data_IF_475120288628
#
_entry.id   IF_475120288628
#
_cell.length_a   1.000
_cell.length_b   1.000
_cell.length_c   1.000
_cell.angle_alpha   90.00
_cell.angle_beta   90.00
_cell.angle_gamma   90.00
#
_symmetry.space_group_name_H-M   'P 1'
#
loop_
_entity.id
_entity.type
_entity.pdbx_description
1 polymer ?
#
# COMPACT_ATOMS: atom_id res chain seq x y z
N UNK A 1 -68.49 -15.03 -16.13
CA UNK A 1 -67.73 -13.97 -16.46
C UNK A 1 -67.44 -13.80 -15.22
N UNK A 2 -67.09 -14.06 -13.71
CA UNK A 2 -66.09 -14.08 -12.87
C UNK A 2 -64.83 -14.97 -13.16
N UNK A 3 -64.75 -15.56 -13.80
CA UNK A 3 -63.24 -16.98 -14.09
C UNK A 3 -62.77 -15.92 -15.40
N UNK A 4 -63.49 -15.74 -16.57
CA UNK A 4 -62.72 -14.49 -17.46
C UNK A 4 -62.01 -13.59 -16.95
N UNK A 5 -62.34 -12.61 -15.86
CA UNK A 5 -61.83 -11.67 -15.38
C UNK A 5 -60.83 -11.87 -14.59
N UNK A 6 -60.50 -13.46 -13.67
CA UNK A 6 -59.35 -13.68 -13.24
C UNK A 6 -58.85 -14.23 -14.33
N UNK A 7 -58.86 -14.78 -15.14
CA UNK A 7 -57.68 -15.43 -15.97
C UNK A 7 -57.01 -13.56 -16.54
N UNK A 8 -57.90 -13.25 -17.31
CA UNK A 8 -57.32 -12.11 -17.83
C UNK A 8 -56.17 -11.13 -16.64
N UNK A 9 -56.56 -10.91 -14.75
CA UNK A 9 -55.81 -10.67 -13.96
C UNK A 9 -54.56 -11.02 -13.90
N UNK A 10 -54.75 -12.73 -13.65
CA UNK A 10 -52.88 -13.63 -14.28
C UNK A 10 -52.27 -13.46 -15.30
N UNK A 11 -52.87 -13.29 -16.72
CA UNK A 11 -52.35 -12.48 -17.34
C UNK A 11 -51.74 -11.14 -17.47
N UNK A 12 -52.31 -10.50 -17.28
CA UNK A 12 -51.71 -8.92 -16.53
C UNK A 12 -50.47 -8.98 -15.59
N UNK A 13 -50.68 -9.42 -14.76
CA UNK A 13 -49.60 -9.94 -13.26
C UNK A 13 -48.58 -10.34 -14.31
N UNK A 14 -48.68 -11.95 -14.91
CA UNK A 14 -47.40 -12.46 -15.97
C UNK A 14 -47.06 -11.86 -16.53
N UNK A 15 -47.75 -10.45 -17.51
CA UNK A 15 -46.75 -9.79 -18.20
C UNK A 15 -45.95 -8.76 -17.30
N UNK A 16 -46.99 -8.04 -15.85
CA UNK A 16 -45.60 -7.35 -15.64
C UNK A 16 -44.49 -7.91 -15.06
N UNK A 17 -44.60 -9.36 -14.43
CA UNK A 17 -43.36 -9.73 -14.22
C UNK A 17 -42.49 -9.76 -15.53
N UNK A 18 -42.76 -10.21 -16.40
CA UNK A 18 -41.77 -10.39 -17.80
C UNK A 18 -41.20 -8.80 -17.88
N UNK A 19 -41.92 -7.90 -17.72
CA UNK A 19 -41.23 -6.19 -17.67
C UNK A 19 -40.72 -6.02 -16.54
N UNK A 20 -40.28 -7.08 -15.47
CA UNK A 20 -39.04 -6.89 -14.90
C UNK A 20 -37.61 -7.22 -15.48
N UNK A 21 -37.11 -5.77 -15.68
CA UNK A 21 -35.98 -5.14 -16.88
C UNK A 21 -35.09 -5.96 -16.56
N UNK A 22 -35.14 -7.11 -17.42
CA UNK A 22 -33.76 -7.68 -18.01
C UNK A 22 -32.59 -6.30 -18.75
N UNK A 23 -31.89 -5.82 -18.40
CA UNK A 23 -30.98 -4.69 -19.33
C UNK A 23 -29.94 -5.32 -19.35
N UNK A 24 -30.16 -5.73 -21.39
CA UNK A 24 -28.82 -6.27 -21.99
C UNK A 24 -27.81 -5.73 -22.00
N UNK A 25 -27.63 -4.80 -21.61
CA UNK A 25 -26.46 -4.18 -21.32
C UNK A 25 -25.35 -4.81 -19.66
N UNK A 26 -26.83 -5.12 -18.81
CA UNK A 26 -26.12 -6.17 -17.60
C UNK A 26 -25.56 -7.03 -17.87
N UNK A 27 -26.73 -7.95 -18.66
CA UNK A 27 -25.80 -9.04 -19.20
C UNK A 27 -24.72 -9.23 -19.48
N UNK A 28 -24.39 -8.09 -20.59
CA UNK A 28 -23.16 -8.64 -21.27
C UNK A 28 -22.14 -8.24 -20.16
N UNK A 29 -22.28 -7.49 -19.60
CA UNK A 29 -21.34 -6.91 -18.42
C UNK A 29 -20.81 -7.66 -17.74
N UNK A 30 -21.88 -8.81 -16.99
CA UNK A 30 -21.57 -9.59 -16.12
C UNK A 30 -20.71 -11.34 -17.37
N UNK A 31 -21.17 -11.32 -18.21
CA UNK A 31 -20.13 -12.14 -19.21
C UNK A 31 -18.30 -11.43 -19.49
N UNK A 32 -18.72 -10.36 -19.52
CA UNK A 32 -17.04 -9.67 -19.84
C UNK A 32 -16.50 -9.69 -18.15
N UNK A 33 -16.58 -9.63 -17.28
CA UNK A 33 -16.17 -9.99 -16.04
C UNK A 33 -15.17 -11.11 -15.86
N UNK A 34 -14.00 -10.82 -15.88
CA UNK A 34 -12.43 -11.70 -16.04
C UNK A 34 -12.77 -12.71 -14.35
N UNK A 35 -11.76 -13.13 -13.85
CA UNK A 35 -11.55 -13.91 -12.56
C UNK A 35 -11.08 -13.31 -11.32
N UNK A 36 -10.49 -11.95 -11.51
CA UNK A 36 -9.98 -10.81 -10.75
C UNK A 36 -11.52 -10.19 -10.26
N UNK A 37 -12.50 -10.41 -11.25
CA UNK A 37 -13.66 -9.16 -11.07
C UNK A 37 -13.75 -7.99 -11.97
N UNK A 38 -12.60 -7.93 -12.63
CA UNK A 38 -12.58 -6.40 -13.52
C UNK A 38 -13.47 -6.88 -14.68
N UNK A 39 -13.91 -5.76 -14.96
CA UNK A 39 -14.20 -5.44 -16.68
C UNK A 39 -13.11 -4.94 -17.08
N UNK A 40 -12.31 -5.78 -18.87
CA UNK A 40 -11.71 -4.28 -19.53
C UNK A 40 -12.45 -3.45 -20.29
N UNK A 41 -12.48 -2.07 -20.49
CA UNK A 41 -12.70 -1.14 -20.86
C UNK A 41 -12.24 -0.60 -21.88
N UNK A 42 -12.38 -0.48 -23.33
CA UNK A 42 -11.65 0.81 -24.22
C UNK A 42 -12.73 1.41 -24.56
N UNK A 43 -12.53 2.43 -25.31
CA UNK A 43 -13.38 3.59 -25.65
C UNK A 43 -14.53 3.30 -25.98
N UNK A 44 -14.83 2.76 -27.31
CA UNK A 44 -15.80 2.26 -27.05
C UNK A 44 -16.92 1.23 -26.16
N UNK A 45 -16.49 0.59 -25.43
CA UNK A 45 -17.18 -0.46 -24.26
C UNK A 45 -17.74 0.11 -23.21
N UNK A 46 -16.73 1.68 -22.83
CA UNK A 46 -16.70 2.43 -22.02
C UNK A 46 -17.66 3.52 -22.24
N UNK A 47 -17.86 4.05 -23.45
CA UNK A 47 -19.48 4.73 -23.88
C UNK A 47 -20.33 3.89 -23.44
N UNK A 48 -20.18 2.83 -24.25
CA UNK A 48 -21.54 1.34 -24.29
C UNK A 48 -22.20 1.11 -22.77
N UNK A 49 -21.56 1.04 -21.80
CA UNK A 49 -21.42 1.11 -20.76
C UNK A 49 -21.64 2.14 -19.41
N UNK A 50 -20.93 3.24 -19.80
CA UNK A 50 -20.83 4.40 -18.66
C UNK A 50 -21.84 5.12 -19.08
N UNK A 51 -22.43 5.33 -20.39
CA UNK A 51 -23.81 6.18 -20.73
C UNK A 51 -24.88 5.38 -21.12
N UNK A 52 -25.85 6.47 -20.38
CA UNK A 52 -27.52 6.12 -20.94
C UNK A 52 -28.12 6.01 -19.87
N UNK A 53 -29.26 5.20 -20.06
CA UNK A 53 -30.10 4.78 -19.17
C UNK A 53 -28.98 3.34 -18.51
N UNK A 54 -28.97 3.06 -17.15
CA UNK A 54 -27.89 1.81 -16.13
C UNK A 54 -29.13 1.62 -15.05
N UNK A 55 -29.18 0.62 -14.86
CA UNK A 55 -29.84 0.36 -13.64
C UNK A 55 -28.60 -0.54 -12.52
N UNK A 56 -27.54 -0.18 -12.82
CA UNK A 56 -26.00 -0.57 -12.39
C UNK A 56 -25.34 0.47 -11.87
N UNK A 57 -24.36 0.73 -10.95
CA UNK A 57 -23.52 1.32 -10.35
C UNK A 57 -22.31 0.63 -11.33
N UNK A 58 -21.09 1.66 -11.82
CA UNK A 58 -20.07 1.13 -12.70
C UNK A 58 -18.84 2.02 -12.29
N UNK A 59 -17.94 1.59 -11.20
CA UNK A 59 -16.39 2.02 -10.98
C UNK A 59 -16.01 1.83 -11.80
N UNK A 60 -15.16 2.99 -12.55
CA UNK A 60 -14.04 2.83 -13.64
C UNK A 60 -12.78 3.48 -12.94
N UNK A 61 -11.56 2.81 -13.52
CA UNK A 61 -10.31 2.90 -12.68
C UNK A 61 -9.88 3.20 -14.37
N UNK A 62 -9.32 4.36 -14.66
CA UNK A 62 -8.47 5.19 -15.47
C UNK A 62 -7.03 4.97 -15.45
N UNK A 63 -6.24 4.13 -15.75
CA UNK A 63 -4.82 3.93 -15.69
C UNK A 63 -4.07 4.28 -16.47
N UNK A 64 -2.95 4.40 -16.50
CA UNK A 64 -1.36 4.68 -17.59
C UNK A 64 -0.60 3.54 -17.02
N UNK A 65 -0.82 2.27 -17.43
CA UNK A 65 0.13 1.39 -17.24
C UNK A 65 1.40 1.36 -17.68
N UNK A 66 1.00 2.02 -19.17
CA UNK A 66 2.14 1.39 -20.13
C UNK A 66 3.32 2.15 -19.77
N UNK A 67 4.62 1.32 -20.17
CA UNK A 67 5.90 1.68 -20.06
C UNK A 67 6.13 2.94 -20.16
N UNK A 68 5.78 3.10 -21.60
CA UNK A 68 6.42 4.65 -21.83
C UNK A 68 5.74 5.81 -20.69
N UNK A 69 5.05 5.71 -20.00
CA UNK A 69 4.44 6.75 -18.93
C UNK A 69 5.07 6.74 -17.87
N UNK A 70 5.69 5.80 -17.40
CA UNK A 70 6.41 4.99 -16.14
C UNK A 70 5.49 5.96 -14.79
N UNK A 71 4.41 5.48 -14.80
CA UNK A 71 3.41 5.79 -13.78
C UNK A 71 3.72 5.43 -12.61
N UNK A 72 4.44 5.57 -11.46
CA UNK A 72 4.55 5.03 -10.32
C UNK A 72 3.20 4.71 -9.73
N UNK A 73 2.66 5.71 -9.42
CA UNK A 73 0.93 5.54 -8.62
C UNK A 73 0.08 4.61 -9.33
N UNK A 74 0.25 4.22 -10.62
CA UNK A 74 -0.72 3.61 -11.49
C UNK A 74 -0.48 2.43 -11.10
N UNK A 75 1.00 2.11 -11.15
CA UNK A 75 1.63 0.81 -10.84
C UNK A 75 0.84 0.08 -9.23
N UNK A 76 0.83 1.39 -8.36
CA UNK A 76 0.46 0.86 -6.84
C UNK A 76 -1.02 0.82 -6.66
N UNK A 77 -1.93 1.52 -7.19
CA UNK A 77 -3.35 1.79 -7.28
C UNK A 77 -4.18 0.07 -8.25
N UNK A 78 -3.18 -0.37 -9.07
CA UNK A 78 -3.59 -1.17 -10.04
C UNK A 78 -4.10 -2.48 -9.43
N UNK A 79 -3.09 -3.00 -8.43
CA UNK A 79 -3.29 -4.38 -7.74
C UNK A 79 -4.47 -4.14 -6.72
N UNK A 80 -4.42 -2.63 -6.26
CA UNK A 80 -5.60 -2.66 -4.99
C UNK A 80 -6.53 -2.57 -5.38
N UNK A 81 -7.21 -1.75 -6.56
CA UNK A 81 -8.49 -1.87 -7.45
C UNK A 81 -8.54 -3.25 -7.73
N UNK A 82 -7.90 -3.92 -8.05
CA UNK A 82 -8.27 -5.30 -8.56
C UNK A 82 -8.56 -6.02 -7.13
N UNK A 83 -7.94 -6.02 -6.23
CA UNK A 83 -8.37 -6.53 -4.82
C UNK A 83 -9.78 -5.77 -4.05
N UNK A 84 -10.31 -4.66 -4.67
CA UNK A 84 -11.43 -4.32 -4.61
C UNK A 84 -12.39 -5.64 -5.10
N UNK A 85 -12.28 -5.13 -6.16
CA UNK A 85 -13.14 -6.05 -7.59
C UNK A 85 -13.45 -7.43 -7.18
N UNK A 86 -12.20 -8.52 -7.28
CA UNK A 86 -12.14 -9.16 -6.82
C UNK A 86 -12.84 -9.63 -5.19
N UNK A 87 -12.75 -8.56 -4.41
CA UNK A 87 -13.76 -8.93 -2.75
C UNK A 87 -14.74 -8.80 -2.84
N UNK A 88 -15.27 -7.96 -3.74
CA UNK A 88 -16.77 -7.74 -4.02
C UNK A 88 -17.49 -8.79 -4.52
N UNK A 89 -16.88 -9.29 -5.74
CA UNK A 89 -17.29 -10.78 -6.54
C UNK A 89 -18.06 -11.68 -5.50
N UNK A 90 -17.39 -11.66 -4.28
CA UNK A 90 -17.83 -12.81 -3.27
C UNK A 90 -18.95 -12.47 -2.10
N UNK A 91 -19.80 -10.76 -2.78
CA UNK A 91 -20.51 -10.15 -1.91
C UNK A 91 -21.68 -10.66 -2.63
N UNK A 92 -22.89 -10.35 -2.39
CA UNK A 92 -24.47 -10.90 -2.37
C UNK A 92 -24.92 -9.68 -3.91
N UNK A 93 -24.10 -8.85 -4.04
CA UNK A 93 -24.55 -7.68 -4.59
C UNK A 93 -23.75 -7.28 -5.52
N UNK A 94 -22.41 -8.76 -6.07
CA UNK A 94 -22.10 -8.53 -7.22
C UNK A 94 -22.69 -7.96 -8.66
N UNK A 95 -23.75 -8.11 -8.53
CA UNK A 95 -24.43 -7.66 -9.43
C UNK A 95 -25.07 -5.86 -9.69
N UNK A 96 -24.63 -5.77 -8.95
CA UNK A 96 -25.30 -4.28 -8.64
C UNK A 96 -24.09 -3.21 -8.76
N UNK A 97 -23.24 -3.60 -8.44
CA UNK A 97 -21.60 -2.91 -8.93
C UNK A 97 -21.36 -3.57 -9.71
N UNK A 98 -20.32 -3.11 -10.93
CA UNK A 98 -19.40 -3.45 -11.71
C UNK A 98 -17.87 -2.43 -11.75
N UNK A 99 -16.85 -3.05 -11.79
CA UNK A 99 -15.24 -2.84 -11.60
C UNK A 99 -15.09 -2.69 -13.01
N UNK A 100 -14.48 -1.17 -13.82
CA UNK A 100 -14.14 -1.26 -15.27
C UNK A 100 -12.73 -1.06 -14.59
N UNK A 101 -11.73 -1.09 -15.62
CA UNK A 101 -10.26 -0.83 -16.00
C UNK A 101 -10.25 -0.37 -17.03
N UNK A 102 -9.56 1.05 -17.51
CA UNK A 102 -9.19 1.21 -18.59
C UNK A 102 -8.01 1.83 -18.56
N UNK A 103 -7.17 1.57 -19.48
CA UNK A 103 -5.98 1.96 -19.97
C UNK A 103 -5.91 3.28 -20.77
N UNK A 104 -4.87 4.45 -20.35
CA UNK A 104 -4.70 5.60 -21.39
C UNK A 104 -4.39 5.01 -23.29
N UNK A 105 -3.43 3.42 -23.37
CA UNK A 105 -3.78 3.33 -24.48
C UNK A 105 -5.06 2.65 -25.31
N UNK A 106 -5.96 2.17 -24.86
CA UNK A 106 -6.66 1.61 -24.67
C UNK A 106 -8.00 2.84 -25.05
N UNK A 107 -8.04 3.97 -24.50
CA UNK A 107 -8.87 4.76 -24.37
C UNK A 107 -8.79 6.22 -24.09
N UNK A 108 -7.66 6.80 -24.79
CA UNK A 108 -6.87 7.92 -25.03
C UNK A 108 -8.07 8.78 -25.07
N UNK A 109 -9.30 8.85 -26.05
CA UNK A 109 -10.20 9.70 -26.19
C UNK A 109 -11.67 10.01 -25.00
N UNK A 110 -11.48 9.01 -23.82
CA UNK A 110 -12.15 9.09 -23.31
C UNK A 110 -11.63 10.20 -21.93
N UNK A 111 -10.11 10.12 -21.78
CA UNK A 111 -9.20 11.17 -20.67
C UNK A 111 -9.85 12.25 -21.61
N UNK A 112 -9.55 12.44 -23.19
CA UNK A 112 -10.03 14.49 -24.27
C UNK A 112 -11.08 14.00 -22.93
N UNK A 113 -12.29 13.28 -23.34
CA UNK A 113 -13.95 13.66 -22.77
C UNK A 113 -14.04 13.94 -21.58
N UNK A 114 -13.73 13.22 -20.76
CA UNK A 114 -13.48 13.58 -19.11
C UNK A 114 -12.93 14.81 -18.72
N UNK A 115 -11.75 15.32 -19.61
CA UNK A 115 -11.15 16.49 -19.04
C UNK A 115 -9.71 15.44 -18.37
N UNK A 116 -9.41 14.57 -18.37
CA UNK A 116 -8.72 14.32 -17.56
C UNK A 116 -6.85 14.40 -17.90
N UNK A 117 -6.69 15.06 -17.21
CA UNK A 117 -4.77 15.84 -18.01
C UNK A 117 -3.93 14.80 -16.63
N UNK A 118 -4.19 13.81 -15.83
CA UNK A 118 -3.57 13.28 -15.27
C UNK A 118 -3.85 11.57 -14.86
N UNK A 119 -3.10 10.51 -14.44
CA UNK A 119 -3.87 9.44 -14.00
C UNK A 119 -2.70 8.80 -12.44
N UNK A 120 -3.77 8.14 -11.66
CA UNK A 120 -4.36 7.63 -11.97
C UNK A 120 -6.01 8.28 -11.90
N UNK A 121 -7.44 7.50 -11.83
CA UNK A 121 -8.33 8.81 -11.45
C UNK A 121 -9.29 7.19 -11.06
N UNK A 122 -10.33 7.41 -9.85
CA UNK A 122 -10.95 6.46 -9.91
C UNK A 122 -12.54 7.00 -9.98
N UNK A 123 -13.21 7.13 -10.91
CA UNK A 123 -14.32 7.40 -11.08
C UNK A 123 -15.23 6.56 -10.63
N UNK A 124 -16.69 6.89 -9.84
CA UNK A 124 -17.74 6.23 -9.69
C UNK A 124 -19.10 6.36 -10.61
N UNK A 125 -19.68 5.94 -11.60
CA UNK A 125 -20.73 6.38 -12.27
C UNK A 125 -22.10 5.80 -11.45
N UNK A 126 -23.06 6.57 -10.82
CA UNK A 126 -24.11 6.08 -10.27
C UNK A 126 -25.22 5.12 -11.28
N UNK A 127 -26.37 4.58 -11.17
CA UNK A 127 -27.27 3.89 -11.68
C UNK A 127 -27.88 4.98 -11.94
N UNK A 128 -28.34 5.22 -13.40
CA UNK A 128 -29.05 6.50 -14.27
C UNK A 128 -30.03 5.95 -14.81
N UNK A 129 -31.18 6.72 -14.64
CA UNK A 129 -32.67 6.63 -14.54
C UNK A 129 -32.69 7.45 -15.93
N UNK A 130 -33.89 6.75 -17.04
CA UNK A 130 -33.84 7.38 -18.10
C UNK A 130 -34.93 9.08 -17.86
N UNK A 131 -33.92 9.93 -18.63
CA UNK A 131 -34.10 11.31 -18.58
C UNK A 131 -33.42 12.03 -17.19
N UNK A 132 -32.46 11.46 -16.65
CA UNK A 132 -31.32 11.93 -15.36
C UNK A 132 -30.35 12.06 -15.96
N UNK A 133 -29.59 13.16 -15.36
CA UNK A 133 -28.11 13.56 -16.54
C UNK A 133 -27.49 13.15 -14.74
N UNK A 134 -26.85 12.08 -13.91
CA UNK A 134 -26.22 12.22 -13.15
C UNK A 134 -24.73 12.11 -13.34
N UNK A 135 -23.98 13.30 -12.82
CA UNK A 135 -22.71 12.98 -13.23
C UNK A 135 -21.81 12.11 -12.22
N UNK A 136 -20.67 11.30 -12.64
CA UNK A 136 -19.78 11.06 -11.86
C UNK A 136 -19.30 11.40 -10.88
N UNK A 137 -18.98 10.67 -9.89
CA UNK A 137 -18.30 11.05 -8.78
C UNK A 137 -17.07 10.73 -8.96
N UNK A 138 -15.67 11.43 -8.66
CA UNK A 138 -14.09 11.63 -8.60
C UNK A 138 -13.73 11.10 -7.21
N UNK A 139 -13.27 10.68 -7.00
CA UNK A 139 -12.39 9.77 -5.90
C UNK A 139 -11.74 11.02 -5.65
N UNK A 140 -10.72 11.47 -4.65
CA UNK A 140 -9.49 12.57 -4.30
C UNK A 140 -8.59 11.42 -3.50
N UNK A 141 -7.73 10.60 -4.82
CA UNK A 141 -6.60 10.07 -4.29
C UNK A 141 -5.35 11.14 -3.76
N UNK A 142 -5.45 12.45 -3.99
CA UNK A 142 -4.58 13.10 -2.90
C UNK A 142 -4.72 13.23 -1.54
N UNK A 143 -6.21 12.77 -1.15
CA UNK A 143 -6.60 13.46 0.33
C UNK A 143 -6.56 11.68 1.10
N UNK A 144 -7.17 11.03 0.24
CA UNK A 144 -7.80 9.47 0.79
C UNK A 144 -6.80 8.31 0.65
N UNK A 145 -5.90 8.99 -0.03
CA UNK A 145 -4.59 7.97 -0.39
C UNK A 145 -4.92 6.92 -1.82
N UNK A 146 -3.96 6.01 -1.53
CA UNK A 146 -4.38 4.81 -2.64
C UNK A 146 -4.81 3.52 -2.36
N UNK A 147 -4.75 3.02 -0.91
CA UNK A 147 -5.30 2.04 -0.21
C UNK A 147 -6.99 1.50 -0.95
N UNK A 148 -6.71 0.49 -1.19
CA UNK A 148 -8.04 -0.29 -1.44
C UNK A 148 -8.96 -0.26 0.00
N UNK A 149 -8.75 -0.12 1.45
CA UNK A 149 -9.70 0.13 2.51
C UNK A 149 -10.33 1.62 1.93
N UNK A 150 -9.44 2.46 1.75
CA UNK A 150 -10.05 4.05 1.78
C UNK A 150 -10.98 4.13 0.64
N UNK A 151 -10.75 3.30 -0.35
CA UNK A 151 -11.43 3.25 -1.67
C UNK A 151 -12.69 2.63 -1.25
N UNK A 152 -12.85 1.55 -0.91
CA UNK A 152 -13.61 0.84 -0.20
C UNK A 152 -14.78 1.13 0.65
N UNK A 153 -14.59 2.34 1.51
CA UNK A 153 -14.88 2.81 2.31
C UNK A 153 -15.76 3.98 1.56
N UNK A 154 -15.18 4.78 0.34
CA UNK A 154 -15.56 5.93 -0.13
C UNK A 154 -16.93 4.85 -0.85
N UNK A 155 -16.83 4.09 -2.00
CA UNK A 155 -17.43 3.39 -2.95
C UNK A 155 -18.55 2.80 -1.58
N UNK A 156 -18.62 2.25 -0.54
CA UNK A 156 -19.41 2.42 0.96
C UNK A 156 -20.08 3.20 1.21
N UNK A 157 -19.74 4.75 1.29
CA UNK A 157 -20.31 5.62 1.36
C UNK A 157 -21.13 6.08 0.17
N UNK A 158 -20.95 6.03 -1.13
CA UNK A 158 -21.70 6.60 -2.14
C UNK A 158 -22.52 5.80 -2.79
N UNK A 159 -22.64 4.33 -2.23
CA UNK A 159 -23.06 2.81 -2.67
C UNK A 159 -24.67 2.58 -2.09
N UNK A 160 -23.81 2.63 -0.72
CA UNK A 160 -24.76 1.68 0.31
C UNK A 160 -24.12 0.54 0.17
N UNK A 161 -23.52 -0.23 -0.44
CA UNK A 161 -23.18 -1.52 -0.56
C UNK A 161 -22.07 -1.61 0.47
N UNK A 162 -22.23 -2.83 0.91
CA UNK A 162 -20.99 -2.96 2.12
C UNK A 162 -19.50 -3.96 1.52
N UNK A 163 -18.97 -2.87 0.74
CA UNK A 163 -17.53 -3.62 -0.08
C UNK A 163 -16.65 -3.64 1.46
N UNK A 164 -16.38 -5.13 1.61
CA UNK A 164 -15.32 -5.36 1.97
C UNK A 164 -14.12 -5.92 1.86
N UNK A 165 -12.97 -4.90 2.00
CA UNK A 165 -11.69 -5.92 1.13
C UNK A 165 -11.36 -6.80 1.89
N UNK A 166 -11.10 -7.87 1.46
CA UNK A 166 -10.18 -8.83 2.32
C UNK A 166 -8.23 -8.95 1.67
N UNK A 167 -7.55 -8.49 1.96
CA UNK A 167 -5.83 -8.64 1.10
C UNK A 167 -6.18 -10.19 1.58
N UNK A 168 -5.13 -10.93 0.38
CA UNK A 168 -4.68 -12.42 0.51
C UNK A 168 -3.32 -12.74 1.43
N UNK A 169 -3.45 -13.38 2.50
CA UNK A 169 -2.14 -13.91 3.18
C UNK A 169 -0.86 -14.24 2.52
N UNK A 170 0.09 -13.09 2.89
CA UNK A 170 1.41 -13.50 1.65
C UNK A 170 2.52 -14.40 2.97
N UNK A 171 2.42 -15.60 1.96
CA UNK A 171 2.66 -16.83 3.25
C UNK A 171 4.75 -16.93 3.22
N UNK A 172 4.62 -15.87 1.82
CA UNK A 172 6.34 -16.08 1.63
C UNK A 172 6.43 -15.03 2.82
N UNK A 173 6.13 -13.74 2.64
CA UNK A 173 6.61 -13.43 3.68
C UNK A 173 6.96 -13.57 5.45
N UNK A 174 5.39 -14.14 5.60
CA UNK A 174 5.22 -14.91 6.91
C UNK A 174 6.13 -15.76 6.93
N UNK A 175 6.53 -16.96 6.17
CA UNK A 175 7.61 -17.98 6.35
C UNK A 175 8.65 -17.29 6.31
N UNK A 176 9.36 -16.34 5.87
CA UNK A 176 10.41 -15.41 5.50
C UNK A 176 10.62 -14.67 6.98
N UNK A 177 9.59 -14.62 7.57
CA UNK A 177 9.94 -13.67 8.88
C UNK A 177 10.38 -14.70 9.42
N UNK A 178 9.15 -16.15 9.71
CA UNK A 178 9.55 -16.65 10.72
C UNK A 178 10.52 -17.86 10.79
N UNK A 179 11.48 -18.49 9.66
CA UNK A 179 12.87 -18.24 9.37
C UNK A 179 13.74 -17.56 10.33
N UNK A 180 13.67 -16.23 10.01
CA UNK A 180 14.74 -15.34 10.53
C UNK A 180 14.41 -15.83 12.32
N UNK A 181 13.41 -15.58 12.79
CA UNK A 181 12.93 -15.88 13.81
C UNK A 181 13.60 -16.93 14.90
N UNK A 182 13.32 -18.31 13.91
CA UNK A 182 13.81 -19.35 14.24
C UNK A 182 15.38 -19.16 14.43
N UNK A 183 15.71 -18.58 12.91
CA UNK A 183 17.62 -18.66 13.06
C UNK A 183 18.33 -17.99 13.79
N UNK A 184 17.77 -16.63 14.29
CA UNK A 184 18.35 -15.83 14.78
C UNK A 184 17.71 -16.20 16.71
N UNK A 185 16.83 -17.44 16.57
CA UNK A 185 16.96 -18.42 17.79
C UNK A 185 18.15 -18.97 18.42
N UNK A 186 18.21 -19.89 17.12
CA UNK A 186 18.91 -20.98 17.08
C UNK A 186 20.45 -20.33 17.21
N UNK A 187 20.79 -18.96 16.75
CA UNK A 187 22.37 -18.20 16.76
C UNK A 187 22.35 -17.74 18.43
N UNK A 188 21.32 -17.23 19.16
CA UNK A 188 21.14 -16.79 20.18
C UNK A 188 21.43 -17.96 21.35
N UNK A 189 20.93 -18.98 21.14
CA UNK A 189 21.29 -20.60 21.84
C UNK A 189 22.13 -20.48 21.81
N UNK A 190 23.00 -21.10 20.42
CA UNK A 190 24.62 -21.37 20.38
C UNK A 190 25.41 -20.39 20.95
N UNK A 191 25.24 -18.95 21.13
CA UNK A 191 26.07 -17.87 21.46
C UNK A 191 25.87 -18.08 23.42
N UNK A 192 24.88 -18.47 23.45
CA UNK A 192 24.32 -18.24 24.97
C UNK A 192 25.51 -19.46 25.12
N UNK A 193 24.88 -20.73 25.09
CA UNK A 193 25.52 -22.26 24.95
C UNK A 193 27.29 -22.58 25.28
N UNK A 194 27.86 -21.25 24.21
CA UNK A 194 29.06 -21.50 24.06
C UNK A 194 29.97 -20.11 25.40
N UNK A 195 29.35 -18.97 24.95
CA UNK A 195 30.03 -18.06 25.77
C UNK A 195 29.07 -17.44 26.92
N UNK A 196 28.44 -18.36 27.41
CA UNK A 196 27.66 -18.67 28.74
C UNK A 196 28.16 -17.98 29.92
N UNK A 197 29.55 -18.55 29.69
CA UNK A 197 30.33 -18.37 30.75
C UNK A 197 31.00 -17.38 31.27
N UNK A 198 31.41 -16.06 30.05
CA UNK A 198 31.25 -15.50 30.43
C UNK A 198 31.13 -13.80 30.72
N UNK A 199 29.67 -14.04 30.96
CA UNK A 199 28.51 -13.55 31.54
C UNK A 199 28.77 -14.10 32.86
N UNK A 200 28.53 -14.83 33.69
CA UNK A 200 28.95 -15.59 34.84
C UNK A 200 30.29 -15.23 35.59
N UNK A 201 31.15 -15.13 34.75
CA UNK A 201 32.28 -14.58 35.67
C UNK A 201 32.67 -13.69 36.13
N UNK A 202 32.72 -13.01 37.34
CA UNK A 202 32.86 -11.91 37.95
C UNK A 202 34.47 -11.42 37.21
N UNK A 203 35.36 -12.21 37.29
CA UNK A 203 36.60 -11.07 36.43
C UNK A 203 36.43 -10.51 35.38
N UNK A 204 35.16 -10.81 34.51
CA UNK A 204 34.82 -10.04 33.80
C UNK A 204 34.29 -8.93 33.72
N UNK A 205 33.16 -8.90 34.40
CA UNK A 205 32.76 -7.83 35.08
C UNK A 205 33.79 -7.02 35.89
N UNK A 206 34.17 -7.38 36.33
CA UNK A 206 35.95 -6.60 37.35
C UNK A 206 36.60 -6.03 36.02
N UNK A 207 37.43 -6.85 34.97
CA UNK A 207 37.99 -5.34 34.27
C UNK A 207 37.07 -4.63 33.09
N UNK A 208 35.94 -5.07 32.73
CA UNK A 208 34.55 -4.32 31.97
C UNK A 208 34.60 -3.28 33.32
N UNK A 209 34.39 -3.13 34.21
CA UNK A 209 34.43 -1.96 35.10
C UNK A 209 35.43 -1.44 35.20
N UNK A 210 36.84 -1.81 35.77
CA UNK A 210 37.68 -1.27 35.08
C UNK A 210 38.27 -0.13 33.69
N UNK A 211 37.89 -0.78 32.85
CA UNK A 211 38.49 -0.65 31.62
C UNK A 211 37.29 0.57 31.27
N UNK A 212 36.33 0.85 31.56
CA UNK A 212 35.09 1.70 31.49
C UNK A 212 35.50 2.64 32.48
N UNK A 213 36.15 2.56 33.85
CA UNK A 213 36.51 3.92 34.47
C UNK A 213 37.63 4.67 33.99
N UNK A 214 38.63 3.49 33.46
CA UNK A 214 40.15 3.92 32.36
C UNK A 214 39.58 4.75 31.74
N UNK A 215 38.49 4.60 30.92
CA UNK A 215 38.07 5.30 29.95
C UNK A 215 37.79 6.82 29.93
N UNK A 216 36.82 6.67 31.10
CA UNK A 216 35.95 7.91 31.08
C UNK A 216 36.94 9.09 31.88
N UNK A 217 38.09 8.59 32.96
CA UNK A 217 38.66 9.25 33.57
C UNK A 217 39.75 9.89 32.66
N UNK A 218 40.64 9.06 31.75
CA UNK A 218 41.30 9.77 30.30
C UNK A 218 40.40 11.02 29.42
N UNK A 219 39.63 11.38 29.68
CA UNK A 219 38.87 12.77 28.99
C UNK A 219 38.18 12.15 27.91
N UNK A 220 37.31 10.84 27.71
CA UNK A 220 36.57 10.35 26.44
C UNK A 220 35.43 11.16 26.38
N UNK A 221 34.84 11.81 27.13
CA UNK A 221 33.88 12.51 27.42
C UNK A 221 34.19 14.06 26.78
N UNK A 222 35.27 14.69 27.21
CA UNK A 222 35.85 15.96 26.85
C UNK A 222 36.04 15.57 25.20
N UNK A 223 36.46 14.46 24.72
CA UNK A 223 36.62 14.83 23.35
C UNK A 223 35.44 14.40 22.67
N UNK A 224 34.30 13.58 23.32
CA UNK A 224 32.93 13.06 22.60
C UNK A 224 32.43 14.68 22.74
N UNK A 225 31.94 15.74 23.53
CA UNK A 225 31.99 17.26 23.56
C UNK A 225 32.16 18.27 22.53
N UNK A 226 33.70 18.48 22.65
CA UNK A 226 34.62 19.10 21.73
C UNK A 226 34.85 18.67 20.50
N UNK A 227 35.11 17.28 20.50
CA UNK A 227 35.32 16.67 18.84
C UNK A 227 36.57 17.08 18.51
N UNK A 228 37.87 17.37 19.45
CA UNK A 228 39.24 17.29 19.02
C UNK A 228 39.46 16.78 17.86
N UNK A 229 40.91 17.10 16.85
CA UNK A 229 41.49 16.10 15.63
C UNK A 229 42.33 14.77 16.75
N UNK A 230 41.46 13.64 15.81
CA UNK A 230 42.24 12.65 16.60
C UNK A 230 43.83 12.67 16.52
N UNK A 231 44.22 13.19 15.26
CA UNK A 231 46.41 13.59 15.17
C UNK A 231 46.01 14.66 14.71
N UNK A 232 48.07 15.35 15.01
CA UNK A 232 47.99 16.91 14.77
C UNK A 232 49.45 16.21 13.91
N UNK A 233 49.61 16.96 12.61
CA UNK A 233 50.65 16.94 12.30
C UNK A 233 51.66 18.27 12.54
N UNK A 234 53.27 17.82 12.97
CA UNK A 234 54.31 18.82 13.53
C UNK A 234 54.58 19.77 11.99
N UNK A 235 55.20 20.68 12.32
CA UNK A 235 55.93 21.53 11.19
C UNK A 235 56.57 20.50 10.51
N UNK A 236 56.99 19.65 10.36
CA UNK A 236 58.11 19.04 9.81
C UNK A 236 57.63 17.94 9.46
N UNK A 237 56.39 17.51 9.31
CA UNK A 237 55.51 16.28 8.40
C UNK A 237 55.25 15.43 9.29
N UNK A 238 55.81 15.27 10.68
CA UNK A 238 55.52 14.13 11.74
C UNK A 238 54.72 13.99 12.06
N UNK A 239 53.83 13.05 12.59
CA UNK A 239 52.69 13.02 13.53
C UNK A 239 52.73 13.33 14.48
N UNK A 240 52.06 14.19 15.38
CA UNK A 240 52.49 14.39 16.52
C UNK A 240 50.78 13.58 17.62
N UNK A 241 51.25 13.22 18.70
CA UNK A 241 50.14 12.04 19.49
C UNK A 241 49.89 12.71 20.57
N UNK A 242 50.47 14.37 20.86
CA UNK A 242 50.37 14.32 22.09
C UNK A 242 50.07 16.58 21.91
N UNK A 243 48.70 16.60 22.54
CA UNK A 243 48.51 18.26 21.99
C UNK A 243 49.71 19.06 22.95
N UNK A 244 49.60 20.31 22.20
CA UNK A 244 50.52 21.74 22.59
C UNK A 244 49.56 22.15 23.96
N UNK A 245 49.38 22.03 25.38
CA UNK A 245 48.79 23.39 26.00
C UNK A 245 48.13 22.18 26.96
N UNK A 246 47.81 22.90 28.11
CA UNK A 246 47.18 22.40 29.42
C UNK A 246 45.23 22.31 28.82
N UNK A 247 44.91 22.98 28.30
CA UNK A 247 43.57 22.76 27.95
C UNK A 247 42.96 22.05 26.55
N UNK A 248 43.97 21.56 25.83
CA UNK A 248 43.84 21.00 24.68
C UNK A 248 44.36 19.39 24.72
N UNK A 249 43.03 18.34 24.06
CA UNK A 249 43.57 17.30 24.12
C UNK A 249 43.12 16.73 22.43
N UNK A 250 44.59 15.77 22.15
CA UNK A 250 43.71 14.79 21.33
C UNK A 250 42.69 13.52 21.47
N UNK A 251 42.16 13.32 20.48
CA UNK A 251 41.52 12.11 20.34
C UNK A 251 42.33 10.99 21.05
N UNK A 252 43.34 10.88 20.05
CA UNK A 252 44.39 9.16 20.57
C UNK A 252 45.04 9.19 21.75
N UNK A 253 45.09 10.42 22.49
CA UNK A 253 45.79 10.76 23.88
C UNK A 253 44.66 9.70 25.36
N UNK A 254 43.75 9.91 24.76
CA UNK A 254 42.66 9.17 26.04
C UNK A 254 42.88 7.91 25.99
N UNK A 255 43.62 7.16 24.52
CA UNK A 255 43.24 5.86 24.34
C UNK A 255 44.64 5.61 25.13
N UNK A 256 45.57 6.30 24.73
CA UNK A 256 47.23 5.80 25.37
C UNK A 256 46.52 6.09 26.58
N UNK A 257 46.00 7.50 27.31
CA UNK A 257 46.28 7.25 28.66
C UNK A 257 45.49 6.28 29.57
N UNK A 258 44.46 5.89 28.86
CA UNK A 258 43.61 4.49 29.27
C UNK A 258 44.23 3.16 29.19
N UNK A 259 45.38 3.12 28.18
CA UNK A 259 45.97 1.86 28.02
C UNK A 259 47.47 1.84 29.26
N UNK A 260 47.70 2.99 29.01
CA UNK A 260 49.15 3.39 30.44
C UNK A 260 48.68 3.34 31.89
N UNK A 261 47.66 3.52 32.39
CA UNK A 261 47.09 3.70 33.60
C UNK A 261 47.10 1.85 34.12
N UNK A 262 48.23 1.46 34.73
CA UNK A 262 48.17 -0.01 35.37
C UNK A 262 47.51 -0.23 36.78
#
# INVERSE_FOLDING_TARGET
MKRVSSLFFILLVFIGLVFAQADPKKDKLISLVNQDGLVKLNSNSFDRFAEGKRNYGLVVLLTALGPQFNCHPCRELDPEFALIAKSFQRSKDNKNLFFGHLDFNDGQIIFQKLQLVSAPNVLYFPPQKAGESKEFIRYDVTKNGLDAESIAEFLTKQTGYAVKVKRPFNYVKFGGQLFLAVGAAAILKLVYRNFGFIFYHKTTWTVASILLVLVMTSGHMWNRIRGPAYVMPTQSGQINYIAAGFSSQLGIESQIVSSICK
#
